data_IF_185971896516
#
_entry.id   IF_185971896516
#
_cell.length_a   1.000
_cell.length_b   1.000
_cell.length_c   1.000
_cell.angle_alpha   90.00
_cell.angle_beta   90.00
_cell.angle_gamma   90.00
#
_symmetry.space_group_name_H-M   'P 1'
#
loop_
_entity.id
_entity.type
_entity.pdbx_description
1 polymer ?
#
# COMPACT_ATOMS: atom_id res chain seq x y z
N UNK A 1 -45.99 7.34 -43.51
CA UNK A 1 -45.24 7.28 -44.36
C UNK A 1 -44.61 8.83 -44.24
N UNK A 2 -42.91 7.68 -43.15
CA UNK A 2 -41.85 8.47 -42.68
C UNK A 2 -40.29 8.12 -43.37
N UNK A 3 -39.64 8.77 -43.89
CA UNK A 3 -38.22 8.59 -45.14
C UNK A 3 -37.30 8.51 -43.57
N UNK A 4 -37.11 7.62 -43.26
CA UNK A 4 -35.47 7.32 -42.51
C UNK A 4 -34.42 7.28 -43.49
N UNK A 5 -33.59 8.63 -43.69
CA UNK A 5 -32.91 8.78 -44.28
C UNK A 5 -31.68 7.92 -43.35
N UNK A 6 -30.65 7.62 -44.68
CA UNK A 6 -29.92 6.05 -43.96
C UNK A 6 -28.87 6.86 -43.60
N UNK A 7 -28.19 6.43 -42.20
CA UNK A 7 -26.97 6.22 -42.23
C UNK A 7 -25.80 5.48 -42.90
N UNK A 8 -25.22 6.26 -43.40
CA UNK A 8 -24.44 6.09 -44.84
C UNK A 8 -23.12 4.84 -43.97
N UNK A 9 -23.26 4.00 -43.22
CA UNK A 9 -21.76 3.41 -42.98
C UNK A 9 -20.67 3.27 -43.85
N UNK A 10 -20.24 3.85 -44.14
CA UNK A 10 -18.83 3.83 -45.56
C UNK A 10 -17.61 2.67 -44.45
N UNK A 11 -16.87 2.30 -45.76
CA UNK A 11 -16.17 1.15 -45.34
C UNK A 11 -14.55 1.60 -45.39
N UNK A 12 -13.76 1.96 -44.61
CA UNK A 12 -12.20 1.39 -44.55
C UNK A 12 -11.37 1.62 -43.83
N UNK A 13 -10.79 0.68 -43.35
CA UNK A 13 -9.71 0.53 -42.76
C UNK A 13 -8.29 1.69 -42.73
N UNK A 14 -8.62 2.71 -43.60
CA UNK A 14 -7.72 3.76 -43.16
C UNK A 14 -8.06 5.12 -43.09
N UNK A 15 -9.24 5.61 -41.92
CA UNK A 15 -9.38 6.26 -41.28
C UNK A 15 -9.24 6.53 -40.35
N UNK A 16 -8.60 6.38 -39.45
CA UNK A 16 -8.28 6.45 -38.11
C UNK A 16 -7.61 8.04 -37.32
N UNK A 17 -9.71 8.95 -37.68
CA UNK A 17 -9.38 9.82 -36.60
C UNK A 17 -9.81 10.69 -37.58
N UNK A 18 -10.34 12.07 -37.18
CA UNK A 18 -10.87 13.66 -38.07
C UNK A 18 -9.84 14.62 -37.68
N UNK A 19 -10.27 15.53 -38.78
CA UNK A 19 -9.33 16.49 -38.55
C UNK A 19 -10.50 17.73 -37.80
N UNK A 20 -9.48 18.33 -37.00
CA UNK A 20 -10.07 19.30 -36.09
C UNK A 20 -10.45 20.69 -36.91
N UNK A 21 -11.75 21.20 -37.05
CA UNK A 21 -12.23 22.05 -37.92
C UNK A 21 -11.22 23.23 -37.82
N UNK A 22 -10.82 23.75 -36.56
CA UNK A 22 -10.23 24.68 -36.46
C UNK A 22 -8.83 24.96 -36.68
N UNK A 23 -8.01 24.10 -36.47
CA UNK A 23 -6.44 23.72 -36.42
C UNK A 23 -5.89 22.62 -37.26
N UNK A 24 -6.79 21.77 -38.04
CA UNK A 24 -6.54 20.78 -38.90
C UNK A 24 -5.87 19.36 -38.56
N UNK A 25 -5.58 19.61 -37.20
CA UNK A 25 -4.87 18.59 -36.62
C UNK A 25 -5.70 17.02 -36.91
N UNK A 26 -5.32 15.78 -37.13
CA UNK A 26 -5.86 15.09 -37.09
C UNK A 26 -5.59 14.38 -35.41
N UNK A 27 -6.89 14.22 -34.83
CA UNK A 27 -7.23 13.41 -33.78
C UNK A 27 -8.05 12.58 -34.08
N UNK A 28 -7.92 11.11 -32.95
CA UNK A 28 -8.44 9.85 -33.30
C UNK A 28 -9.84 9.91 -32.09
N UNK A 29 -9.64 10.91 -31.52
CA UNK A 29 -11.15 10.39 -30.90
C UNK A 29 -11.55 12.01 -30.91
N UNK A 30 -12.51 11.78 -31.80
CA UNK A 30 -12.95 13.45 -32.59
C UNK A 30 -14.30 13.76 -31.49
N UNK A 31 -14.30 15.22 -30.81
CA UNK A 31 -15.18 15.54 -30.32
C UNK A 31 -16.35 16.79 -31.18
N UNK A 32 -17.76 16.39 -31.00
CA UNK A 32 -18.49 17.16 -31.54
C UNK A 32 -18.79 18.23 -30.70
N UNK A 33 -18.89 19.58 -31.18
CA UNK A 33 -19.73 20.49 -31.04
C UNK A 33 -21.31 20.35 -30.79
N UNK A 34 -21.74 20.56 -29.86
CA UNK A 34 -23.62 20.88 -29.88
C UNK A 34 -24.28 22.35 -30.75
N UNK A 35 -23.30 23.15 -30.79
CA UNK A 35 -23.54 24.18 -31.11
C UNK A 35 -23.58 24.90 -32.98
N UNK A 36 -22.31 24.22 -32.92
CA UNK A 36 -21.65 24.42 -34.59
C UNK A 36 -21.58 23.28 -34.71
N UNK A 37 -21.59 21.91 -34.56
CA UNK A 37 -21.95 20.78 -35.30
C UNK A 37 -20.54 20.21 -35.76
N UNK A 38 -19.47 21.11 -35.56
CA UNK A 38 -18.05 20.73 -35.97
C UNK A 38 -17.33 19.71 -34.95
N UNK A 39 -16.47 18.85 -35.81
CA UNK A 39 -15.56 18.25 -35.06
C UNK A 39 -14.24 18.08 -35.24
N UNK A 40 -13.86 18.41 -33.26
CA UNK A 40 -12.41 19.30 -33.11
C UNK A 40 -11.73 18.00 -32.30
N UNK A 41 -10.63 18.82 -32.03
CA UNK A 41 -9.49 17.47 -31.21
C UNK A 41 -9.87 17.98 -29.77
N UNK A 42 -9.12 17.44 -28.99
CA UNK A 42 -8.86 17.43 -27.53
C UNK A 42 -8.19 18.99 -27.19
N UNK A 43 -7.58 19.62 -27.67
CA UNK A 43 -7.66 21.35 -27.41
C UNK A 43 -8.26 22.15 -27.57
N UNK A 44 -8.97 22.11 -28.76
CA UNK A 44 -10.29 22.77 -29.36
C UNK A 44 -11.64 22.41 -29.14
N UNK A 45 -11.73 21.23 -27.88
CA UNK A 45 -12.72 20.75 -27.80
C UNK A 45 -13.99 21.88 -27.12
N UNK A 46 -13.07 22.63 -26.24
CA UNK A 46 -14.15 23.92 -25.51
C UNK A 46 -14.75 24.54 -26.35
N UNK A 47 -15.53 25.50 -25.94
CA UNK A 47 -16.27 26.79 -27.09
C UNK A 47 -15.63 27.99 -26.95
N UNK A 48 -14.61 28.26 -26.21
CA UNK A 48 -13.61 29.24 -26.28
C UNK A 48 -12.09 28.98 -27.29
N UNK A 49 -12.18 27.62 -27.51
CA UNK A 49 -10.72 27.52 -27.76
C UNK A 49 -11.26 26.92 -29.76
N UNK A 50 -12.26 26.96 -29.76
CA UNK A 50 -12.46 26.67 -31.70
C UNK A 50 -13.08 27.71 -31.92
N UNK A 51 -13.74 29.00 -31.03
CA UNK A 51 -14.57 30.40 -31.78
C UNK A 51 -15.81 30.22 -32.25
N UNK A 52 -16.65 29.30 -31.45
CA UNK A 52 -17.87 28.98 -31.94
C UNK A 52 -18.69 29.79 -32.78
N UNK A 53 -19.16 29.73 -33.87
CA UNK A 53 -20.55 30.24 -33.91
C UNK A 53 -21.77 30.64 -33.08
N UNK A 54 -21.75 29.14 -32.48
CA UNK A 54 -22.99 29.65 -31.40
C UNK A 54 -23.08 29.92 -29.96
N UNK A 55 -21.42 30.68 -29.58
CA UNK A 55 -21.37 31.26 -28.62
C UNK A 55 -22.20 32.47 -28.10
N UNK A 56 -22.72 32.94 -29.19
CA UNK A 56 -23.15 34.71 -28.82
C UNK A 56 -24.60 34.44 -28.53
N UNK A 57 -25.60 33.09 -28.33
CA UNK A 57 -26.62 32.76 -27.75
C UNK A 57 -26.74 33.08 -26.30
N UNK A 58 -26.13 33.72 -25.32
CA UNK A 58 -26.33 33.97 -24.08
C UNK A 58 -25.49 35.79 -23.57
N UNK A 59 -26.22 36.46 -24.39
CA UNK A 59 -25.61 37.84 -23.98
C UNK A 59 -26.96 37.89 -22.50
N UNK A 60 -26.67 37.55 -21.41
CA UNK A 60 -27.30 37.73 -20.25
C UNK A 60 -26.28 38.21 -19.45
N UNK A 61 -26.54 39.75 -18.93
CA UNK A 61 -25.28 40.54 -18.55
C UNK A 61 -25.02 39.97 -16.56
N UNK A 62 -23.69 40.61 -16.27
CA UNK A 62 -23.77 40.04 -15.01
C UNK A 62 -24.41 40.43 -13.88
N UNK A 63 -25.46 39.65 -13.73
CA UNK A 63 -26.17 40.21 -12.33
C UNK A 63 -25.60 38.73 -11.08
N UNK A 64 -25.62 39.15 -9.94
CA UNK A 64 -25.56 38.58 -8.58
C UNK A 64 -26.52 37.75 -8.83
N UNK A 65 -26.28 36.08 -8.16
CA UNK A 65 -26.55 35.06 -7.79
C UNK A 65 -28.08 35.46 -7.86
N UNK A 66 -28.56 34.55 -8.84
CA UNK A 66 -30.34 33.61 -8.87
C UNK A 66 -30.29 32.49 -8.92
N UNK A 67 -30.58 31.46 -7.84
CA UNK A 67 -31.49 30.35 -7.97
C UNK A 67 -31.89 29.64 -9.56
N UNK A 68 -31.48 28.84 -9.81
CA UNK A 68 -31.74 27.91 -11.09
C UNK A 68 -32.38 26.62 -10.20
N UNK A 69 -33.55 26.36 -10.15
CA UNK A 69 -33.93 25.30 -9.87
C UNK A 69 -33.54 24.06 -10.93
N UNK A 70 -32.26 23.76 -11.20
CA UNK A 70 -32.41 22.51 -11.17
C UNK A 70 -32.93 21.37 -10.37
N UNK A 71 -33.86 20.40 -10.84
CA UNK A 71 -34.30 19.08 -10.38
C UNK A 71 -32.77 18.15 -10.29
N UNK A 72 -31.66 18.77 -9.58
CA UNK A 72 -30.84 17.75 -9.95
C UNK A 72 -29.73 17.93 -8.50
N UNK A 73 -29.83 16.84 -8.01
CA UNK A 73 -28.61 16.89 -6.65
C UNK A 73 -27.48 17.56 -6.70
N UNK A 74 -27.58 18.60 -6.00
CA UNK A 74 -26.54 19.67 -5.72
C UNK A 74 -24.94 18.78 -5.95
N UNK A 75 -24.03 19.62 -6.87
CA UNK A 75 -22.46 18.65 -6.42
C UNK A 75 -22.43 18.42 -5.20
N UNK A 76 -22.66 19.32 -3.72
CA UNK A 76 -22.40 19.41 -2.72
C UNK A 76 -22.96 18.21 -2.01
N UNK A 77 -24.42 17.32 -2.39
CA UNK A 77 -25.20 16.27 -2.29
C UNK A 77 -23.90 14.85 -3.15
N UNK A 78 -23.50 15.33 -4.17
CA UNK A 78 -22.78 13.78 -5.23
C UNK A 78 -21.77 13.89 -4.40
N UNK A 79 -20.81 14.86 -3.89
CA UNK A 79 -19.64 14.55 -2.45
C UNK A 79 -19.86 14.37 -1.17
N UNK A 80 -20.19 13.43 -0.97
CA UNK A 80 -20.39 12.97 0.43
C UNK A 80 -19.33 13.99 1.32
N UNK A 81 -19.41 15.29 2.09
CA UNK A 81 -18.93 15.66 3.07
C UNK A 81 -17.89 15.04 3.82
N UNK A 82 -16.77 14.66 3.71
CA UNK A 82 -15.79 13.80 4.13
C UNK A 82 -15.48 13.76 5.29
N UNK A 83 -16.10 15.26 6.41
CA UNK A 83 -15.97 15.17 7.81
C UNK A 83 -17.18 14.73 7.98
N UNK A 84 -18.49 14.69 7.23
CA UNK A 84 -19.79 14.23 7.93
C UNK A 84 -19.65 12.54 7.95
N UNK A 85 -19.19 12.12 6.62
CA UNK A 85 -19.36 10.76 6.52
C UNK A 85 -18.37 10.27 7.85
N UNK A 86 -17.10 10.91 8.07
CA UNK A 86 -16.34 10.28 9.33
C UNK A 86 -17.13 9.99 10.67
N UNK A 87 -17.56 11.62 11.01
CA UNK A 87 -18.59 11.76 11.84
C UNK A 87 -19.68 10.71 12.08
N UNK A 88 -20.42 10.05 10.58
CA UNK A 88 -21.14 9.40 10.92
C UNK A 88 -20.88 7.70 10.94
N UNK A 89 -19.82 7.42 10.79
CA UNK A 89 -19.18 6.03 10.50
C UNK A 89 -18.72 6.15 12.37
N UNK A 90 -17.95 7.16 12.60
CA UNK A 90 -17.70 6.82 14.42
C UNK A 90 -18.79 6.65 14.97
N UNK A 91 -20.37 7.76 14.68
CA UNK A 91 -21.36 7.62 15.49
C UNK A 91 -21.89 6.28 15.14
N UNK A 92 -21.70 5.63 14.17
CA UNK A 92 -22.41 4.26 13.83
C UNK A 92 -22.17 3.17 14.56
N UNK A 93 -19.92 2.68 15.06
CA UNK A 93 -19.51 2.23 15.54
C UNK A 93 -19.56 2.50 17.18
N UNK A 94 -20.10 3.83 17.15
CA UNK A 94 -20.35 3.85 19.04
C UNK A 94 -21.52 3.48 19.21
N UNK A 95 -23.00 3.63 17.94
CA UNK A 95 -24.34 2.88 18.10
C UNK A 95 -23.92 1.54 18.39
N UNK A 96 -22.94 0.89 17.38
CA UNK A 96 -23.69 -0.72 17.89
C UNK A 96 -22.72 -1.40 18.68
N UNK A 97 -22.52 -0.68 19.45
CA UNK A 97 -22.51 -0.98 21.22
C UNK A 97 -21.06 -1.41 21.32
N UNK A 98 -20.63 -1.51 22.46
CA UNK A 98 -19.16 -2.70 22.67
C UNK A 98 -19.91 -4.25 23.20
N UNK A 99 -19.95 -4.61 21.55
CA UNK A 99 -19.91 -6.17 22.17
C UNK A 99 -18.15 -6.11 22.15
N UNK A 100 -17.69 -6.58 23.19
CA UNK A 100 -16.06 -6.89 23.55
C UNK A 100 -16.08 -7.44 22.11
N UNK A 101 -15.59 -6.99 21.18
CA UNK A 101 -14.51 -7.05 20.12
C UNK A 101 -13.17 -7.79 21.24
N UNK A 102 -13.27 -9.38 21.15
CA UNK A 102 -12.04 -10.31 21.54
C UNK A 102 -10.92 -9.53 20.55
N UNK A 103 -10.12 -8.95 21.31
CA UNK A 103 -8.62 -8.09 20.37
C UNK A 103 -8.11 -8.85 20.16
N UNK A 104 -8.74 -9.47 18.72
CA UNK A 104 -7.63 -10.68 18.00
C UNK A 104 -7.70 -9.81 16.91
N UNK A 105 -6.32 -8.62 17.28
CA UNK A 105 -5.40 -7.92 16.33
C UNK A 105 -4.59 -9.06 15.80
N UNK A 106 -5.14 -9.61 14.55
CA UNK A 106 -4.23 -10.71 14.10
C UNK A 106 -2.39 -10.26 14.44
N UNK A 107 -1.66 -11.24 14.20
CA UNK A 107 0.03 -10.81 14.05
C UNK A 107 0.01 -10.37 13.45
N UNK A 108 -0.69 -10.40 12.10
CA UNK A 108 -0.34 -9.50 10.67
C UNK A 108 -0.50 -8.17 11.05
N UNK A 109 -1.54 -7.42 11.63
CA UNK A 109 -1.88 -6.21 11.38
C UNK A 109 -1.35 -5.52 12.62
N UNK A 110 -0.68 -6.28 14.00
CA UNK A 110 0.27 -5.44 14.76
C UNK A 110 1.55 -5.41 13.66
N UNK A 111 2.05 -6.32 13.22
CA UNK A 111 3.63 -6.16 12.01
C UNK A 111 3.00 -5.11 11.23
N UNK A 112 1.77 -5.11 10.23
CA UNK A 112 1.66 -4.44 9.31
C UNK A 112 1.40 -2.85 10.06
N UNK A 113 1.03 -2.27 10.57
CA UNK A 113 1.36 -1.20 11.91
C UNK A 113 2.66 -1.00 11.96
N UNK A 114 3.41 -1.85 12.74
CA UNK A 114 4.89 -1.79 13.06
C UNK A 114 5.75 -1.10 12.25
N UNK A 115 5.57 -1.45 10.82
CA UNK A 115 6.21 -1.34 9.48
C UNK A 115 5.85 -0.33 8.95
N UNK A 116 4.66 0.20 9.45
CA UNK A 116 4.25 1.49 8.56
C UNK A 116 4.67 2.51 9.55
N UNK A 117 4.65 2.37 10.87
CA UNK A 117 5.13 3.57 11.86
C UNK A 117 6.89 3.74 11.91
N UNK A 118 7.87 2.80 11.24
CA UNK A 118 8.93 2.54 11.18
C UNK A 118 9.15 3.34 9.64
N UNK A 119 8.61 3.42 8.97
CA UNK A 119 8.40 4.03 7.12
C UNK A 119 8.36 5.33 7.60
N UNK A 120 6.90 5.95 8.44
CA UNK A 120 7.22 7.24 8.37
C UNK A 120 8.03 7.84 9.12
N UNK A 121 9.02 7.48 10.20
CA UNK A 121 10.01 7.52 10.60
C UNK A 121 11.30 7.71 10.03
N UNK A 122 11.67 6.68 8.84
CA UNK A 122 12.67 7.44 8.12
C UNK A 122 12.35 8.25 7.38
N UNK A 123 11.20 8.67 6.86
CA UNK A 123 10.48 9.57 5.98
C UNK A 123 10.55 11.17 6.62
N UNK A 124 10.21 10.80 7.96
CA UNK A 124 10.28 12.09 8.97
C UNK A 124 12.04 12.14 9.07
N UNK A 125 12.83 11.93 9.07
CA UNK A 125 14.21 11.77 9.21
C UNK A 125 14.75 12.25 7.75
N UNK A 126 14.32 11.52 6.95
CA UNK A 126 14.64 12.30 5.37
C UNK A 126 14.20 13.91 4.96
N UNK A 127 13.41 14.11 5.68
CA UNK A 127 12.51 15.24 5.31
C UNK A 127 13.31 16.43 6.41
N UNK A 128 14.06 15.62 7.58
CA UNK A 128 14.56 16.45 8.65
C UNK A 128 16.20 16.55 7.93
N UNK A 129 17.05 15.71 7.52
CA UNK A 129 18.08 15.49 6.81
C UNK A 129 18.07 16.72 5.41
N UNK A 130 17.28 17.41 4.90
CA UNK A 130 17.31 18.29 3.91
C UNK A 130 18.39 19.15 4.14
N UNK A 131 18.14 19.63 5.36
CA UNK A 131 19.02 20.96 5.94
C UNK A 131 20.63 20.78 5.76
N UNK A 132 21.13 19.38 5.46
CA UNK A 132 22.64 18.74 5.95
C UNK A 132 23.01 17.53 4.97
N UNK A 133 23.65 17.73 4.21
CA UNK A 133 23.86 16.84 3.67
C UNK A 133 24.76 15.59 4.17
N UNK A 134 24.52 14.80 4.25
CA UNK A 134 25.14 13.45 4.10
C UNK A 134 23.86 12.16 4.02
N UNK A 135 23.61 11.76 2.37
CA UNK A 135 23.40 10.81 2.04
C UNK A 135 23.49 9.76 2.85
N UNK A 136 22.83 8.83 3.64
CA UNK A 136 22.94 7.80 4.12
C UNK A 136 22.80 6.51 3.10
N UNK A 137 24.42 6.47 3.08
CA UNK A 137 24.61 5.15 1.59
C UNK A 137 24.01 4.28 1.93
N UNK A 138 23.28 3.54 1.37
CA UNK A 138 22.54 1.85 1.27
C UNK A 138 23.68 1.17 1.62
N UNK A 139 23.64 0.62 2.90
CA UNK A 139 24.79 -0.69 3.02
C UNK A 139 24.24 -1.81 2.59
N UNK A 140 25.88 -2.37 1.35
CA UNK A 140 25.66 -3.31 1.03
C UNK A 140 25.42 -5.05 1.95
N UNK A 141 24.24 -5.46 0.92
CA UNK A 141 24.25 -6.98 1.88
C UNK A 141 25.46 -7.37 2.18
N UNK A 142 26.58 -7.48 1.69
CA UNK A 142 27.52 -7.96 2.47
C UNK A 142 28.06 -7.56 3.60
N UNK A 143 28.20 -6.90 3.62
CA UNK A 143 28.30 -5.41 4.78
C UNK A 143 27.21 -6.04 6.08
N UNK A 144 26.14 -6.47 5.80
CA UNK A 144 25.02 -6.80 7.01
C UNK A 144 25.33 -7.69 7.32
N UNK A 145 25.88 -8.93 6.44
CA UNK A 145 25.96 -10.26 6.59
C UNK A 145 27.48 -10.56 7.72
N UNK A 146 28.33 -9.46 7.49
CA UNK A 146 29.29 -9.87 8.21
C UNK A 146 29.08 -9.02 9.70
N UNK A 147 28.20 -8.04 9.72
CA UNK A 147 27.86 -7.95 11.16
C UNK A 147 27.21 -8.86 11.74
N UNK A 148 26.18 -9.46 11.26
CA UNK A 148 25.46 -10.53 11.85
C UNK A 148 26.17 -11.72 12.30
N UNK A 149 27.30 -11.79 11.20
CA UNK A 149 28.21 -13.35 11.65
C UNK A 149 29.29 -12.72 12.96
N UNK A 150 29.29 -11.43 13.58
CA UNK A 150 29.84 -11.16 14.62
C UNK A 150 29.00 -11.33 16.04
N UNK A 151 27.71 -11.21 16.16
CA UNK A 151 27.11 -11.54 16.84
C UNK A 151 26.13 -12.43 17.50
N UNK A 152 26.15 -13.25 16.14
CA UNK A 152 24.82 -14.20 15.81
C UNK A 152 25.20 -15.42 16.81
N UNK A 153 23.86 -15.90 17.40
CA UNK A 153 24.07 -17.06 18.21
C UNK A 153 23.01 -18.02 17.31
N UNK A 154 23.43 -19.46 18.29
CA UNK A 154 22.68 -20.47 17.32
C UNK A 154 23.27 -22.19 17.67
N UNK A 155 22.56 -22.71 17.57
CA UNK A 155 23.40 -23.77 17.83
C UNK A 155 24.54 -24.02 17.28
N UNK A 156 25.38 -25.26 17.74
CA UNK A 156 26.18 -25.55 17.49
C UNK A 156 26.86 -26.66 16.68
N UNK A 157 25.76 -27.72 16.28
CA UNK A 157 24.92 -28.74 15.65
C UNK A 157 25.42 -28.05 13.96
N UNK A 158 25.38 -27.04 13.66
CA UNK A 158 25.23 -26.92 12.21
C UNK A 158 26.78 -26.22 12.11
N UNK A 159 26.69 -27.07 10.60
CA UNK A 159 28.04 -26.57 10.19
C UNK A 159 27.96 -25.39 9.22
N UNK A 160 29.41 -24.90 9.38
CA UNK A 160 29.49 -23.29 8.98
C UNK A 160 29.02 -22.88 7.50
N UNK A 161 29.26 -23.92 6.68
CA UNK A 161 29.05 -24.18 5.55
C UNK A 161 27.43 -23.85 4.92
N UNK A 162 26.77 -24.91 6.22
CA UNK A 162 25.07 -24.85 5.96
C UNK A 162 24.25 -23.18 6.78
N UNK A 163 25.58 -22.79 7.10
CA UNK A 163 24.46 -21.69 8.74
C UNK A 163 24.19 -20.57 7.62
N UNK A 164 22.77 -19.75 7.82
CA UNK A 164 21.70 -19.30 7.28
C UNK A 164 22.15 -18.14 8.35
N UNK A 165 22.14 -16.69 8.26
CA UNK A 165 22.60 -15.75 9.11
C UNK A 165 21.34 -14.42 9.35
N UNK A 166 20.85 -13.98 10.32
CA UNK A 166 19.29 -13.16 9.95
C UNK A 166 19.57 -12.38 11.10
N UNK A 167 18.76 -10.95 11.24
CA UNK A 167 18.52 -10.56 12.62
C UNK A 167 17.10 -11.04 12.75
N UNK A 168 16.68 -10.94 13.88
CA UNK A 168 15.14 -11.44 14.91
C UNK A 168 15.05 -10.47 15.53
N UNK A 169 13.98 -9.64 15.25
CA UNK A 169 12.99 -8.92 16.13
C UNK A 169 11.49 -9.33 17.16
N UNK A 170 11.47 -9.58 18.27
CA UNK A 170 10.35 -9.87 18.67
C UNK A 170 9.17 -8.84 18.79
N UNK A 171 8.07 -9.16 18.36
CA UNK A 171 7.33 -8.11 18.40
C UNK A 171 6.25 -8.64 19.58
N UNK A 172 6.45 -8.48 20.84
CA UNK A 172 4.76 -8.75 21.35
C UNK A 172 4.89 -7.64 22.77
N UNK A 173 4.78 -6.45 22.50
CA UNK A 173 4.61 -5.21 22.98
C UNK A 173 2.97 -5.00 22.80
N UNK A 174 2.17 -4.41 23.16
CA UNK A 174 0.89 -3.38 23.39
C UNK A 174 1.28 -2.26 22.59
N UNK A 175 0.48 -1.96 20.99
CA UNK A 175 -0.05 -0.74 20.51
C UNK A 175 0.86 0.54 20.60
N UNK A 176 0.58 0.92 22.11
CA UNK A 176 1.41 1.95 22.49
C UNK A 176 2.84 1.85 22.61
N UNK A 177 3.30 0.73 23.07
CA UNK A 177 4.74 0.05 23.49
C UNK A 177 5.51 -0.21 22.07
N UNK A 178 5.10 -0.50 20.82
CA UNK A 178 5.79 -0.74 19.14
C UNK A 178 6.02 0.51 18.50
N UNK A 179 5.99 2.00 19.05
CA UNK A 179 6.13 2.98 18.49
C UNK A 179 7.61 3.47 19.59
N UNK A 180 8.04 2.63 20.67
CA UNK A 180 9.26 2.68 21.47
C UNK A 180 10.60 1.71 20.63
N UNK A 181 9.82 0.72 20.35
CA UNK A 181 10.60 -0.46 19.87
C UNK A 181 11.56 -0.16 18.76
N UNK A 182 12.91 0.39 18.93
CA UNK A 182 13.96 0.76 18.31
C UNK A 182 14.75 -0.93 17.50
N UNK A 183 14.64 -0.71 16.02
CA UNK A 183 14.75 -2.17 15.37
C UNK A 183 16.64 -2.36 15.56
N UNK A 184 17.07 -1.42 15.40
CA UNK A 184 18.57 -1.79 15.26
C UNK A 184 19.14 -2.12 16.41
N UNK A 185 18.36 -1.40 17.65
CA UNK A 185 19.07 -1.94 19.15
C UNK A 185 18.16 -3.22 19.86
N UNK A 186 16.98 -3.82 19.58
CA UNK A 186 16.48 -4.41 19.80
C UNK A 186 16.56 -5.97 19.16
N UNK A 187 17.26 -5.76 17.75
CA UNK A 187 16.92 -7.11 16.89
C UNK A 187 18.11 -7.80 17.65
N UNK A 188 18.31 -9.25 17.20
CA UNK A 188 19.05 -10.11 17.47
C UNK A 188 19.94 -10.66 16.38
N UNK A 189 20.92 -11.23 16.24
CA UNK A 189 21.32 -12.01 15.36
C UNK A 189 22.01 -13.20 16.05
N UNK A 190 20.70 -14.33 14.45
CA UNK A 190 20.79 -15.76 14.73
C UNK A 190 21.50 -16.18 13.90
N UNK A 191 21.53 -17.76 13.49
CA UNK A 191 21.75 -18.16 12.37
C UNK A 191 20.98 -19.68 12.72
N UNK A 192 20.72 -20.66 11.94
CA UNK A 192 20.04 -21.59 11.38
C UNK A 192 21.00 -22.53 10.91
N UNK A 193 20.32 -23.75 10.58
CA UNK A 193 20.66 -24.50 9.05
C UNK A 193 19.32 -24.30 8.15
N UNK A 194 20.25 -24.27 7.07
CA UNK A 194 19.88 -23.90 5.81
C UNK A 194 18.89 -24.79 5.12
N UNK A 195 19.00 -26.29 5.40
CA UNK A 195 17.79 -27.34 5.20
C UNK A 195 16.77 -27.66 6.81
N UNK A 196 16.85 -26.71 6.98
CA UNK A 196 15.02 -26.97 8.42
C UNK A 196 14.26 -26.33 8.00
N UNK A 197 13.33 -26.49 8.27
CA UNK A 197 11.57 -26.34 8.15
C UNK A 197 11.84 -24.84 9.03
N UNK A 198 10.84 -23.91 8.60
CA UNK A 198 10.69 -22.74 9.05
C UNK A 198 10.15 -22.99 10.66
N UNK A 199 9.56 -23.54 10.80
CA UNK A 199 8.73 -24.64 12.43
C UNK A 199 10.34 -24.88 13.34
N UNK A 200 11.19 -25.29 12.51
CA UNK A 200 12.25 -26.28 13.19
C UNK A 200 13.06 -24.74 13.45
N UNK A 201 13.41 -24.20 12.35
CA UNK A 201 13.94 -23.10 12.75
C UNK A 201 13.31 -21.84 13.86
N UNK A 202 12.28 -21.94 14.20
CA UNK A 202 11.22 -20.98 14.93
C UNK A 202 12.04 -21.70 16.59
N UNK A 203 11.56 -22.95 16.13
CA UNK A 203 11.90 -23.62 17.70
C UNK A 203 13.26 -23.17 18.84
N UNK A 204 14.85 -23.38 17.23
CA UNK A 204 16.09 -22.37 17.81
C UNK A 204 15.96 -21.46 18.11
N UNK A 205 15.30 -20.87 16.84
CA UNK A 205 15.30 -19.29 17.32
C UNK A 205 14.62 -19.01 18.81
N UNK A 206 13.50 -19.36 19.09
CA UNK A 206 12.74 -18.95 20.17
C UNK A 206 13.75 -19.26 21.08
N UNK A 207 14.38 -20.43 21.35
CA UNK A 207 15.40 -20.90 22.38
C UNK A 207 16.42 -20.27 22.66
N UNK A 208 17.21 -19.79 21.26
CA UNK A 208 18.24 -18.81 21.56
C UNK A 208 17.99 -17.08 21.76
N UNK A 209 16.77 -16.94 21.69
CA UNK A 209 16.41 -15.60 22.29
C UNK A 209 15.64 -15.79 23.88
N UNK A 210 15.67 -16.97 24.43
CA UNK A 210 14.99 -17.44 25.87
C UNK A 210 13.84 -16.91 24.89
N UNK A 211 13.02 -17.42 23.90
CA UNK A 211 11.28 -16.77 24.13
C UNK A 211 10.95 -18.28 24.33
N UNK A 212 9.55 -18.81 25.08
CA UNK A 212 9.09 -19.63 25.23
C UNK A 212 8.26 -19.94 24.13
N UNK A 213 8.28 -21.35 23.54
CA UNK A 213 7.67 -21.64 22.09
C UNK A 213 6.79 -22.95 22.93
N UNK A 214 5.42 -22.77 22.59
CA UNK A 214 4.10 -23.69 22.90
C UNK A 214 3.39 -23.94 21.66
N UNK A 215 3.97 -23.75 20.66
CA UNK A 215 2.90 -24.16 19.32
C UNK A 215 2.89 -25.82 19.31
N UNK A 216 3.79 -26.36 19.73
CA UNK A 216 3.36 -28.03 19.72
C UNK A 216 2.53 -28.12 21.10
N UNK A 217 2.31 -27.36 21.90
CA UNK A 217 1.54 -28.19 23.37
C UNK A 217 0.02 -27.37 23.19
N UNK A 218 0.25 -26.20 22.38
CA UNK A 218 -1.38 -25.32 22.72
C UNK A 218 -2.13 -25.11 21.38
N UNK A 219 -3.57 -25.56 22.04
CA UNK A 219 -4.50 -25.38 21.38
C UNK A 219 -5.02 -24.14 20.95
N UNK A 220 -4.90 -22.93 21.55
CA UNK A 220 -4.80 -21.80 21.74
C UNK A 220 -3.98 -21.16 20.76
N UNK A 221 -4.74 -21.11 19.49
CA UNK A 221 -4.34 -20.04 18.67
C UNK A 221 -3.71 -18.77 18.52
N UNK A 222 -4.12 -18.15 19.51
CA UNK A 222 -3.76 -17.04 20.38
C UNK A 222 -2.68 -17.16 21.02
N UNK A 223 -1.85 -17.93 21.42
CA UNK A 223 -0.39 -18.04 22.00
C UNK A 223 0.38 -18.26 20.84
N UNK A 224 0.40 -18.72 19.80
CA UNK A 224 1.36 -18.89 18.79
C UNK A 224 2.20 -18.09 18.66
N UNK A 225 3.52 -18.62 18.26
CA UNK A 225 4.46 -18.13 17.67
C UNK A 225 4.40 -17.97 16.27
N UNK A 226 4.40 -17.15 15.59
CA UNK A 226 4.72 -16.92 13.85
C UNK A 226 5.81 -15.80 13.73
N UNK A 227 6.52 -16.39 12.51
CA UNK A 227 7.57 -15.91 12.13
C UNK A 227 7.43 -15.39 10.53
N UNK A 228 7.61 -13.91 10.46
CA UNK A 228 7.37 -13.19 9.24
C UNK A 228 8.73 -12.53 8.61
N UNK A 229 8.54 -12.03 7.51
CA UNK A 229 9.70 -11.56 6.88
C UNK A 229 9.45 -10.09 6.10
N UNK A 230 9.83 -9.09 6.39
CA UNK A 230 9.53 -7.80 5.61
C UNK A 230 9.60 -7.72 3.80
N UNK A 231 8.81 -7.69 2.79
CA UNK A 231 9.26 -7.35 1.84
C UNK A 231 8.77 -6.17 0.83
N UNK A 232 9.44 -5.18 0.81
CA UNK A 232 8.86 -3.95 0.14
C UNK A 232 8.14 -3.24 1.68
N UNK A 233 8.29 -3.49 2.96
CA UNK A 233 7.77 -2.76 3.79
C UNK A 233 6.31 -3.69 3.77
N UNK A 234 5.90 -4.83 3.83
CA UNK A 234 4.77 -5.36 3.51
C UNK A 234 5.37 -6.42 4.64
N UNK A 235 4.85 -7.19 5.57
CA UNK A 235 4.61 -8.63 6.31
C UNK A 235 4.25 -9.43 5.64
N UNK A 236 4.94 -10.50 5.32
CA UNK A 236 4.72 -12.10 4.75
C UNK A 236 5.29 -12.84 5.61
N UNK A 237 4.08 -13.50 5.63
CA UNK A 237 4.12 -14.58 6.20
C UNK A 237 4.97 -16.32 6.41
N UNK A 238 6.02 -16.52 6.94
CA UNK A 238 6.38 -18.07 6.52
C UNK A 238 5.79 -19.24 6.71
N UNK A 239 5.48 -19.41 5.97
CA UNK A 239 4.75 -21.11 6.65
C UNK A 239 5.61 -22.01 6.95
N UNK A 240 5.26 -22.61 8.22
CA UNK A 240 6.11 -23.47 9.20
C UNK A 240 6.72 -24.93 8.04
N UNK A 241 6.19 -25.03 7.48
CA UNK A 241 6.76 -26.00 6.40
C UNK A 241 7.53 -25.75 5.49
N UNK A 242 7.61 -24.20 5.02
CA UNK A 242 8.26 -24.38 4.08
C UNK A 242 9.75 -24.58 4.34
N UNK A 243 10.86 -24.63 3.30
CA UNK A 243 12.68 -24.77 3.45
C UNK A 243 12.92 -22.98 4.37
N UNK A 244 14.04 -23.23 5.01
CA UNK A 244 14.62 -22.08 5.40
C UNK A 244 15.34 -21.88 4.14
N UNK A 245 16.18 -22.58 2.80
CA UNK A 245 16.87 -22.07 1.85
C UNK A 245 16.23 -21.36 0.53
N UNK A 246 14.85 -21.68 0.62
CA UNK A 246 13.96 -21.01 -0.16
C UNK A 246 13.49 -19.46 0.45
N UNK A 247 12.88 -19.77 2.03
CA UNK A 247 12.21 -18.55 1.97
C UNK A 247 13.00 -17.33 2.97
N UNK A 248 14.18 -17.67 2.77
CA UNK A 248 15.09 -16.62 4.11
C UNK A 248 15.78 -16.61 3.37
N UNK A 249 16.64 -15.71 2.73
CA UNK A 249 17.87 -14.92 2.31
C UNK A 249 18.63 -14.96 3.23
N UNK A 250 20.00 -14.87 2.97
CA UNK A 250 21.01 -14.57 4.10
C UNK A 250 21.05 -13.23 4.19
N UNK A 251 21.41 -12.88 5.54
CA UNK A 251 21.23 -11.90 5.71
C UNK A 251 20.11 -10.91 6.49
N UNK A 252 18.73 -11.39 6.14
CA UNK A 252 17.75 -10.62 6.20
C UNK A 252 17.14 -10.24 7.76
N UNK A 253 16.39 -9.78 7.86
CA UNK A 253 15.32 -9.19 8.86
C UNK A 253 13.87 -10.10 9.03
N UNK A 254 13.99 -10.46 10.04
CA UNK A 254 13.01 -11.43 10.44
C UNK A 254 11.78 -10.93 11.82
N UNK A 255 10.87 -10.84 11.45
CA UNK A 255 9.73 -10.33 12.52
C UNK A 255 9.19 -11.75 13.40
N UNK A 256 9.44 -12.03 14.87
CA UNK A 256 8.70 -12.69 15.60
C UNK A 256 7.62 -12.45 16.75
N UNK A 257 6.41 -12.71 15.91
CA UNK A 257 5.06 -12.22 16.88
C UNK A 257 4.19 -13.41 17.03
N UNK A 258 3.68 -12.77 18.46
CA UNK A 258 2.90 -13.66 19.32
C UNK A 258 1.39 -13.35 18.84
N UNK A 259 0.37 -14.31 18.60
CA UNK A 259 -0.80 -14.31 18.12
C UNK A 259 -1.60 -15.62 17.40
N UNK A 260 -2.96 -15.23 17.24
CA UNK A 260 -3.79 -15.90 16.24
C UNK A 260 -3.52 -15.70 14.84
N UNK A 261 -3.22 -16.38 13.97
CA UNK A 261 -3.33 -16.44 12.28
C UNK A 261 -4.94 -16.11 11.74
#
# INVERSE_FOLDING_TARGET
MSALERAHDDQGIMDLGKNCAFCHRLDFLPFHCEFCKGTYCSAHRTLDNHECVGRRQKNAPKTAGIDRASNGPSAASLFPDRARHQKLLDALLESLGTAPARDRKTPLMKLTKFLHLQKLRRDAKKKSSFFGKLASRAVSATAEVAKIKKSAKGPASVNAADRVFMWVLYVNRNEEELEQISVETERRAVWVLKMWSVGRALDSIAETMNIMNHNNATQQSGERLNLFKAEKDEPVVLAASAKVSTSIPNGATLYLVKGAM
#
